data_IF_051323338657
#
_entry.id   IF_051323338657
#
_cell.length_a   1.000
_cell.length_b   1.000
_cell.length_c   1.000
_cell.angle_alpha   90.00
_cell.angle_beta   90.00
_cell.angle_gamma   90.00
#
_symmetry.space_group_name_H-M   'P 1'
#
loop_
_entity.id
_entity.type
_entity.pdbx_description
1 polymer ?
#
# COMPACT_ATOMS: atom_id res chain seq x y z
N UNK A 1 4.67 -23.34 -15.58
CA UNK A 1 4.75 -22.67 -16.81
C UNK A 1 5.30 -20.71 -16.25
N UNK A 2 5.17 -20.35 -16.92
CA UNK A 2 5.28 -18.81 -16.83
C UNK A 2 3.81 -18.16 -16.73
N UNK A 3 3.04 -18.96 -17.74
CA UNK A 3 1.39 -18.46 -17.59
C UNK A 3 0.63 -18.88 -16.07
N UNK A 4 1.38 -20.00 -15.20
CA UNK A 4 1.02 -20.22 -13.84
C UNK A 4 1.35 -19.37 -13.02
N UNK A 5 2.82 -18.84 -13.14
CA UNK A 5 3.67 -17.78 -12.34
C UNK A 5 2.51 -16.78 -12.51
N UNK A 6 2.41 -15.95 -13.72
CA UNK A 6 1.49 -14.78 -14.26
C UNK A 6 0.15 -14.73 -13.33
N UNK A 7 -0.49 -15.92 -13.28
CA UNK A 7 -1.50 -16.27 -12.67
C UNK A 7 -1.97 -16.14 -11.42
N UNK A 8 -0.47 -16.50 -10.98
CA UNK A 8 -0.54 -16.65 -9.19
C UNK A 8 -0.25 -15.25 -8.80
N UNK A 9 0.53 -14.50 -9.35
CA UNK A 9 0.63 -13.01 -8.85
C UNK A 9 -0.33 -12.02 -9.55
N UNK A 10 -1.24 -12.34 -10.09
CA UNK A 10 -2.44 -11.63 -10.47
C UNK A 10 -3.40 -12.12 -9.59
N UNK A 11 -3.60 -13.05 -9.12
CA UNK A 11 -4.08 -13.66 -7.77
C UNK A 11 -3.79 -12.91 -6.45
N UNK A 12 -2.32 -12.44 -6.43
CA UNK A 12 -1.53 -12.08 -5.41
C UNK A 12 -2.19 -10.61 -5.10
N UNK A 13 -2.05 -9.78 -6.52
CA UNK A 13 -2.79 -8.87 -6.77
C UNK A 13 -4.03 -8.16 -6.24
N UNK A 14 -4.38 -9.16 -7.00
CA UNK A 14 -6.19 -9.17 -6.71
C UNK A 14 -6.60 -9.22 -4.84
N UNK A 15 -5.90 -10.40 -4.17
CA UNK A 15 -5.81 -10.45 -3.13
C UNK A 15 -5.94 -9.24 -2.14
N UNK A 16 -4.83 -8.92 -2.40
CA UNK A 16 -3.83 -7.58 -1.54
C UNK A 16 -4.50 -5.98 -1.60
N UNK A 17 -5.30 -6.07 -3.28
CA UNK A 17 -6.56 -5.27 -3.54
C UNK A 17 -8.00 -5.18 -2.20
N UNK A 18 -8.03 -6.45 -2.40
CA UNK A 18 -9.26 -6.41 -1.08
C UNK A 18 -8.90 -6.12 0.18
N UNK A 19 -7.79 -7.17 0.75
CA UNK A 19 -7.14 -6.75 2.15
C UNK A 19 -6.73 -4.73 1.70
N UNK A 20 -6.41 -4.20 1.21
CA UNK A 20 -6.16 -2.96 1.30
C UNK A 20 -7.13 -2.22 1.36
N UNK A 21 -8.47 -2.63 0.96
CA UNK A 21 -9.68 -1.82 0.93
C UNK A 21 -10.40 -2.12 2.56
N UNK A 22 -9.89 -2.93 3.04
CA UNK A 22 -10.16 -3.28 4.45
C UNK A 22 -9.53 -2.97 5.74
N UNK A 23 -8.12 -2.93 5.11
CA UNK A 23 -7.11 -2.70 6.13
C UNK A 23 -5.85 -2.43 5.35
N UNK A 24 -5.89 -0.39 4.77
CA UNK A 24 -5.32 0.04 4.32
C UNK A 24 -3.81 0.29 4.86
N UNK A 25 -4.05 0.31 6.36
CA UNK A 25 -2.61 0.68 7.12
C UNK A 25 -1.68 -0.71 7.41
N UNK A 26 -2.50 -1.87 6.56
CA UNK A 26 -1.52 -3.23 6.80
C UNK A 26 0.26 -3.19 6.10
N UNK A 27 0.86 -3.10 6.52
CA UNK A 27 2.15 -3.01 5.82
C UNK A 27 2.53 -4.27 4.63
N UNK A 28 2.46 -5.64 5.97
CA UNK A 28 2.75 -6.81 5.24
C UNK A 28 1.43 -6.85 4.14
N UNK A 29 0.90 -6.21 3.92
CA UNK A 29 0.04 -6.40 2.59
C UNK A 29 0.64 -5.59 1.45
N UNK A 30 0.52 -4.41 2.18
CA UNK A 30 1.26 -3.49 0.84
C UNK A 30 2.78 -4.30 0.53
N UNK A 31 3.60 -4.69 0.96
CA UNK A 31 4.88 -5.46 0.71
C UNK A 31 4.46 -6.57 -0.41
N UNK A 32 3.40 -7.69 -0.15
CA UNK A 32 3.16 -8.32 -0.76
C UNK A 32 2.52 -8.26 -1.96
N UNK A 33 1.55 -6.91 -1.76
CA UNK A 33 1.39 -6.26 -3.06
C UNK A 33 2.03 -5.82 -4.01
N UNK A 34 3.06 -5.07 -3.60
CA UNK A 34 4.26 -4.77 -4.38
C UNK A 34 5.43 -5.94 -4.94
N UNK A 35 5.56 -6.48 -3.91
CA UNK A 35 6.10 -7.77 -4.35
C UNK A 35 5.61 -8.81 -5.64
N UNK A 36 4.15 -8.66 -5.73
CA UNK A 36 3.13 -9.53 -6.93
C UNK A 36 3.25 -8.57 -8.07
N UNK A 37 3.06 -6.77 -7.56
CA UNK A 37 3.19 -5.70 -8.95
C UNK A 37 4.30 -5.81 -10.02
N UNK A 38 5.67 -5.94 -9.05
CA UNK A 38 7.05 -6.26 -9.67
C UNK A 38 7.47 -7.01 -10.24
N UNK A 39 6.33 -8.19 -9.67
CA UNK A 39 6.80 -10.00 -10.68
C UNK A 39 5.74 -9.55 -12.11
N UNK A 40 4.34 -8.80 -11.33
CA UNK A 40 3.69 -9.02 -12.90
C UNK A 40 3.87 -7.86 -13.68
N UNK A 41 5.50 -7.04 -13.48
CA UNK A 41 5.61 -6.04 -14.39
C UNK A 41 6.97 -6.13 -15.43
N UNK A 42 7.31 -7.59 -14.84
CA UNK A 42 8.49 -8.05 -15.75
C UNK A 42 7.75 -8.44 -17.03
N UNK A 43 6.52 -8.88 -17.29
CA UNK A 43 5.26 -9.41 -18.13
C UNK A 43 4.81 -8.28 -18.51
N UNK A 44 4.81 -7.11 -18.15
CA UNK A 44 4.19 -6.16 -19.16
C UNK A 44 5.17 -5.09 -20.07
N UNK A 45 4.62 -4.47 -20.57
CA UNK A 45 5.42 -2.99 -21.30
C UNK A 45 6.02 -2.30 -20.46
N UNK A 46 7.37 -2.12 -20.61
CA UNK A 46 7.66 -0.95 -19.18
C UNK A 46 6.77 0.13 -19.07
N UNK A 47 5.89 0.51 -20.03
CA UNK A 47 5.01 1.64 -19.91
C UNK A 47 3.80 1.49 -18.35
N UNK A 48 3.50 0.26 -18.94
CA UNK A 48 2.65 -0.24 -17.95
C UNK A 48 2.86 -0.36 -16.47
N UNK A 49 4.22 -1.06 -16.46
CA UNK A 49 5.08 -1.43 -15.63
C UNK A 49 5.36 -0.14 -14.96
N UNK A 50 5.93 0.65 -15.07
CA UNK A 50 6.05 2.25 -14.79
C UNK A 50 4.85 2.83 -13.73
N UNK A 51 3.42 2.08 -14.34
CA UNK A 51 2.35 2.91 -14.00
C UNK A 51 2.13 2.31 -12.42
N UNK A 52 1.93 0.57 -12.97
CA UNK A 52 1.56 0.07 -11.40
C UNK A 52 2.30 0.33 -10.35
N UNK A 53 4.40 0.44 -10.75
CA UNK A 53 5.18 0.61 -9.70
C UNK A 53 4.63 2.20 -9.10
N UNK A 54 4.53 3.33 -9.83
CA UNK A 54 4.17 4.45 -9.20
C UNK A 54 2.76 4.39 -8.96
N UNK A 55 1.51 4.18 -9.10
CA UNK A 55 0.08 4.05 -8.17
C UNK A 55 0.95 3.15 -6.97
N UNK A 56 1.53 1.98 -6.25
CA UNK A 56 1.91 1.52 -5.13
C UNK A 56 2.42 2.64 -4.44
N UNK A 57 3.55 3.19 -4.67
CA UNK A 57 4.25 4.26 -4.49
C UNK A 57 3.27 5.56 -3.44
N UNK A 58 2.30 6.22 -4.41
CA UNK A 58 1.14 7.07 -4.34
C UNK A 58 0.76 6.50 -2.73
N UNK A 59 -0.17 5.57 -3.19
CA UNK A 59 -1.00 4.63 -2.11
C UNK A 59 -0.13 4.83 -0.59
N UNK A 60 1.78 4.11 -0.67
CA UNK A 60 2.33 4.12 0.29
C UNK A 60 2.46 5.84 1.06
N UNK A 61 2.63 6.49 0.52
CA UNK A 61 2.92 7.98 0.34
C UNK A 61 1.87 8.68 1.32
N UNK A 62 0.33 8.61 1.09
CA UNK A 62 -1.02 8.60 1.55
C UNK A 62 -1.02 8.07 2.80
N UNK A 63 -0.77 7.04 2.78
CA UNK A 63 -0.58 6.05 4.23
C UNK A 63 0.43 7.02 5.12
N UNK A 64 1.13 7.67 4.32
CA UNK A 64 2.20 7.90 5.87
C UNK A 64 1.57 9.09 6.22
N UNK A 65 1.18 10.17 5.10
CA UNK A 65 0.58 11.13 5.24
C UNK A 65 -1.08 10.87 6.24
N UNK A 66 -1.47 10.30 6.04
CA UNK A 66 -2.92 9.87 7.58
C UNK A 66 -2.27 9.69 8.63
N UNK A 67 -1.12 8.79 8.55
CA UNK A 67 -0.41 8.34 10.17
C UNK A 67 0.04 9.23 10.93
N UNK A 68 0.74 10.52 10.30
CA UNK A 68 1.53 11.91 10.46
C UNK A 68 0.29 12.59 10.92
N UNK A 69 -0.77 12.52 10.13
CA UNK A 69 -1.51 13.78 10.34
C UNK A 69 -2.64 12.92 12.07
N UNK A 70 -2.53 11.75 12.12
CA UNK A 70 -3.14 10.94 12.84
C UNK A 70 -2.55 11.15 14.06
N UNK A 71 -1.09 10.97 14.60
CA UNK A 71 -0.32 11.50 15.36
C UNK A 71 -0.32 12.79 15.61
N UNK A 72 -0.15 13.47 14.89
CA UNK A 72 -0.17 15.17 14.94
C UNK A 72 -1.51 15.71 16.19
N UNK A 73 -2.63 15.10 15.18
CA UNK A 73 -4.10 15.39 15.67
C UNK A 73 -3.99 14.29 17.69
N UNK A 74 -3.54 13.14 17.80
CA UNK A 74 -3.31 12.86 18.64
C UNK A 74 -2.02 13.69 19.59
N UNK A 75 -1.34 13.78 18.99
CA UNK A 75 -0.32 14.79 20.09
C UNK A 75 -0.87 16.05 20.45
N UNK A 76 -1.74 16.48 19.92
CA UNK A 76 -2.24 17.90 20.17
C UNK A 76 -3.37 17.59 21.23
N UNK A 77 -4.12 16.97 20.77
CA UNK A 77 -5.27 16.58 21.95
C UNK A 77 -4.55 16.01 23.42
N UNK A 78 -3.46 15.28 23.30
CA UNK A 78 -2.71 14.98 24.78
C UNK A 78 -2.35 15.91 25.64
N UNK A 79 -1.97 16.95 24.06
CA UNK A 79 -1.12 18.54 24.98
C UNK A 79 -2.24 18.73 25.68
N UNK A 80 -3.28 19.44 25.02
CA UNK A 80 -4.03 20.30 25.23
C UNK A 80 -5.09 19.86 26.44
N UNK A 81 -5.22 18.69 26.44
CA UNK A 81 -6.04 17.52 28.42
C UNK A 81 -4.96 18.18 29.08
N UNK A 82 -3.49 17.69 28.92
CA UNK A 82 -2.68 17.85 29.84
C UNK A 82 -2.38 19.28 30.43
N UNK A 83 -2.87 20.25 29.63
CA UNK A 83 -2.80 21.94 29.60
C UNK A 83 -4.20 22.15 31.14
N UNK A 84 -5.30 21.27 30.93
CA UNK A 84 -6.01 21.84 31.29
C UNK A 84 -6.91 20.86 32.81
N UNK A 85 -5.86 20.01 33.15
CA UNK A 85 -6.07 19.28 34.16
C UNK A 85 -4.68 19.26 35.00
#
# INVERSE_FOLDING_TARGET
SDFDRLLFFEHARKQAEMNQAKNPLDPDNLRRWGGALLKLSQFQNPLKSQKMIEGLLFTSLDNIEYVIMWLLKHIVITRIVWEIT
#
